data_IF_310770276382
#
_entry.id   IF_310770276382
#
_cell.length_a   1.000
_cell.length_b   1.000
_cell.length_c   1.000
_cell.angle_alpha   90.00
_cell.angle_beta   90.00
_cell.angle_gamma   90.00
#
_symmetry.space_group_name_H-M   'P 1'
#
loop_
_entity.id
_entity.type
_entity.pdbx_description
1 polymer ?
#
# COMPACT_ATOMS: atom_id res chain seq x y z
N UNK A 1 10.56 10.65 5.26
CA UNK A 1 9.83 9.42 6.09
C UNK A 1 8.81 8.67 4.71
N UNK A 2 8.20 7.66 4.90
CA UNK A 2 7.51 7.29 3.84
C UNK A 2 5.97 7.88 3.27
N UNK A 3 5.82 7.85 4.55
CA UNK A 3 4.20 8.69 4.18
C UNK A 3 4.36 9.78 3.76
N UNK A 4 5.51 10.64 3.57
CA UNK A 4 6.14 11.79 3.03
C UNK A 4 6.11 11.70 1.38
N UNK A 5 6.28 10.31 1.55
CA UNK A 5 6.73 9.99 -0.45
C UNK A 5 5.28 9.57 -0.89
N UNK A 6 5.23 8.71 0.23
CA UNK A 6 3.63 8.36 -0.28
C UNK A 6 2.66 9.48 -0.99
N UNK A 7 2.33 10.42 -0.12
CA UNK A 7 1.71 11.74 -0.04
C UNK A 7 2.12 12.43 -1.66
N UNK A 8 3.41 12.62 -1.51
CA UNK A 8 4.39 12.97 -2.85
C UNK A 8 3.57 12.22 -3.83
N UNK A 9 3.83 11.15 -3.58
CA UNK A 9 3.00 10.40 -5.32
C UNK A 9 2.04 10.34 -6.16
N UNK A 10 1.00 11.23 -5.05
CA UNK A 10 -0.34 12.02 -5.32
C UNK A 10 -1.10 10.41 -5.45
N UNK A 11 -1.07 9.00 -4.42
CA UNK A 11 -1.43 7.89 -4.37
C UNK A 11 -1.49 7.59 -2.89
N UNK A 12 -1.83 8.79 -2.59
CA UNK A 12 -1.72 8.42 -0.83
C UNK A 12 -3.56 8.19 -0.63
N UNK A 13 -3.44 6.82 0.19
CA UNK A 13 -4.80 6.81 0.59
C UNK A 13 -5.77 7.96 1.27
N UNK A 14 -7.05 8.28 0.94
CA UNK A 14 -7.90 9.12 1.52
C UNK A 14 -7.92 9.32 3.01
N UNK A 15 -8.17 8.10 3.02
CA UNK A 15 -8.29 7.79 4.91
C UNK A 15 -7.03 7.35 5.76
N UNK A 16 -6.67 8.17 6.87
CA UNK A 16 -5.30 7.50 7.66
C UNK A 16 -5.55 6.45 8.09
N UNK A 17 -6.47 5.93 7.95
CA UNK A 17 -6.82 4.08 8.72
C UNK A 17 -6.09 3.26 7.98
N UNK A 18 -5.97 3.63 6.45
CA UNK A 18 -5.68 2.40 5.08
C UNK A 18 -4.00 2.41 4.95
N UNK A 19 -3.61 1.33 4.87
CA UNK A 19 -2.42 1.23 4.84
C UNK A 19 -1.85 1.16 3.73
N UNK A 20 -0.44 1.88 3.35
CA UNK A 20 0.07 1.93 2.11
C UNK A 20 1.49 1.60 2.24
N UNK A 21 2.36 1.40 1.27
CA UNK A 21 3.67 0.65 0.95
C UNK A 21 4.19 1.24 -0.08
N UNK A 22 5.37 1.93 -0.07
CA UNK A 22 6.06 2.75 -1.20
C UNK A 22 7.39 2.21 -1.17
N UNK A 23 7.81 1.34 -2.00
CA UNK A 23 9.06 0.20 -2.06
C UNK A 23 9.97 0.38 -3.93
N UNK A 24 11.05 0.30 -3.66
CA UNK A 24 11.68 0.36 -5.16
C UNK A 24 12.12 -1.41 -5.57
N UNK A 25 11.80 -2.13 -6.55
CA UNK A 25 11.31 -3.54 -6.30
C UNK A 25 11.92 -3.78 -7.77
N UNK A 26 13.00 -4.66 -7.85
CA UNK A 26 14.04 -5.03 -8.69
C UNK A 26 12.64 -6.17 -9.51
N UNK A 27 13.41 -6.77 -10.80
CA UNK A 27 12.72 -7.55 -11.50
C UNK A 27 12.53 -8.79 -11.01
N UNK A 28 11.32 -8.90 -10.68
CA UNK A 28 10.83 -10.52 -10.22
C UNK A 28 9.01 -10.62 -9.63
N UNK A 29 8.59 -11.99 -9.20
CA UNK A 29 7.03 -11.96 -8.82
C UNK A 29 6.97 -11.63 -7.69
N UNK A 30 6.40 -10.99 -6.70
CA UNK A 30 6.04 -10.68 -5.68
C UNK A 30 4.68 -10.72 -4.89
N UNK A 31 4.27 -11.02 -3.61
CA UNK A 31 3.06 -11.05 -2.92
C UNK A 31 2.60 -10.24 -2.48
N UNK A 32 1.58 -9.36 -2.46
CA UNK A 32 1.44 -8.76 -1.41
C UNK A 32 0.51 -9.74 -0.48
N UNK A 33 0.85 -9.46 1.15
CA UNK A 33 -0.20 -10.14 2.29
C UNK A 33 -1.05 -8.72 3.19
N UNK A 34 -2.14 -9.03 3.10
CA UNK A 34 -2.97 -8.40 3.34
C UNK A 34 -3.41 -9.23 5.03
N UNK A 35 -4.27 -8.33 5.54
CA UNK A 35 -4.89 -8.61 6.84
C UNK A 35 -5.46 -7.95 7.34
N UNK A 36 -6.88 -8.31 8.17
CA UNK A 36 -7.39 -7.25 9.26
C UNK A 36 -6.60 -6.75 10.21
N UNK A 37 -7.17 -5.22 10.70
CA UNK A 37 -6.59 -4.50 11.74
C UNK A 37 -7.01 -5.61 12.99
N UNK A 38 -6.04 -6.08 14.34
CA UNK A 38 -6.29 -6.83 15.18
C UNK A 38 -6.65 -8.09 14.84
N UNK A 39 -6.71 -8.81 13.76
CA UNK A 39 -6.80 -9.94 13.40
C UNK A 39 -8.74 -10.34 12.91
N UNK A 40 -9.41 -9.23 12.58
CA UNK A 40 -10.87 -8.85 12.10
C UNK A 40 -11.13 -9.66 10.27
N UNK A 41 -11.83 -9.42 10.37
CA UNK A 41 -12.30 -9.91 9.12
C UNK A 41 -12.90 -9.12 8.24
N UNK A 42 -13.25 -9.37 7.10
CA UNK A 42 -14.01 -8.89 5.84
C UNK A 42 -13.42 -8.16 4.53
N UNK A 43 -14.07 -7.72 3.71
CA UNK A 43 -13.64 -7.16 2.33
C UNK A 43 -12.49 -6.64 2.10
N UNK A 44 -11.34 -6.77 1.78
CA UNK A 44 -10.28 -5.95 1.54
C UNK A 44 -9.91 -5.72 -0.05
N UNK A 45 -9.64 -4.70 -0.37
CA UNK A 45 -9.14 -3.99 -2.05
C UNK A 45 -7.90 -3.71 -2.10
N UNK A 46 -6.81 -4.08 -2.67
CA UNK A 46 -5.48 -4.19 -3.36
C UNK A 46 -5.62 -3.77 -4.73
N UNK A 47 -4.60 -2.50 -4.39
CA UNK A 47 -4.00 -1.61 -5.88
C UNK A 47 -2.83 -2.03 -5.61
N UNK A 48 -2.24 -2.15 -6.67
CA UNK A 48 -0.74 -1.97 -7.21
C UNK A 48 -0.48 -0.89 -8.04
N UNK A 49 0.51 0.29 -7.75
CA UNK A 49 0.68 1.01 -8.88
C UNK A 49 2.01 1.30 -9.37
N UNK A 50 2.37 1.38 -10.74
CA UNK A 50 3.70 1.43 -10.97
C UNK A 50 4.30 2.89 -10.68
N UNK A 51 4.85 3.69 -10.24
CA UNK A 51 5.37 5.01 -10.34
C UNK A 51 6.83 5.03 -10.73
N UNK A 52 6.82 6.08 -12.20
CA UNK A 52 7.62 6.13 -13.01
C UNK A 52 8.63 7.77 -13.19
#
# INVERSE_FOLDING_TARGET
TQQTEIAASGLAPTNEKESAILMTLGSGAYTAIVRGQDNTTGVGLVEIYNLN
#
